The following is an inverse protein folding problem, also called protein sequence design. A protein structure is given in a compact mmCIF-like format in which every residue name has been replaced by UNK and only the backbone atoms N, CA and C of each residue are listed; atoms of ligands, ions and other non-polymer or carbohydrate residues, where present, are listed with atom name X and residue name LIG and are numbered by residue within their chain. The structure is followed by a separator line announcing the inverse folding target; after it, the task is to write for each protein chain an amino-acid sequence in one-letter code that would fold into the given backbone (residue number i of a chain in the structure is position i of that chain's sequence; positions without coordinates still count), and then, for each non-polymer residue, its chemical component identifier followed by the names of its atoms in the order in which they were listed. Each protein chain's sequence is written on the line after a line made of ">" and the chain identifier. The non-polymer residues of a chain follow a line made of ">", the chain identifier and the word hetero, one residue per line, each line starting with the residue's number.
data_IF_593919936828
#
_entry.id   IF_593919936828
#
_cell.length_a   1.000
_cell.length_b   1.000
_cell.length_c   1.000
_cell.angle_alpha   90.00
_cell.angle_beta   90.00
_cell.angle_gamma   90.00
#
_symmetry.space_group_name_H-M   'P 1'
#
loop_
_entity.id
_entity.type
_entity.pdbx_description
1 polymer ?
#
# COMPACT_ATOMS: atom_id res chain seq x y z
N UNK A 1 9.51 -19.41 -9.75
CA UNK A 1 8.87 -20.64 -9.38
C UNK A 1 7.79 -20.32 -8.25
N UNK A 2 6.43 -20.74 -7.81
CA UNK A 2 5.52 -21.16 -7.18
C UNK A 2 5.48 -21.70 -6.24
N UNK A 3 6.50 -22.13 -5.50
CA UNK A 3 7.17 -22.85 -4.98
C UNK A 3 8.31 -22.67 -4.18
N UNK A 4 8.37 -22.57 -2.81
CA UNK A 4 10.34 -22.90 -2.31
C UNK A 4 11.17 -24.06 -2.88
N UNK A 5 12.53 -24.11 -3.23
CA UNK A 5 13.45 -25.21 -2.86
C UNK A 5 13.54 -25.79 -1.58
N UNK A 6 13.60 -26.68 -1.68
CA UNK A 6 14.04 -27.90 -0.26
C UNK A 6 15.18 -27.11 0.73
N UNK A 7 15.63 -26.33 0.52
CA UNK A 7 16.68 -25.63 1.03
C UNK A 7 16.67 -23.70 1.10
N UNK A 8 15.42 -23.38 0.46
CA UNK A 8 15.25 -22.11 1.27
C UNK A 8 14.79 -21.43 2.53
N UNK A 9 15.46 -20.61 3.00
CA UNK A 9 14.79 -20.41 4.23
C UNK A 9 13.58 -19.13 3.99
N UNK A 10 13.29 -18.79 3.22
CA UNK A 10 12.31 -17.91 2.87
C UNK A 10 11.71 -17.93 0.81
N UNK A 11 10.78 -17.56 0.88
CA UNK A 11 10.52 -17.56 -0.47
C UNK A 11 9.64 -16.14 -0.75
N UNK A 12 10.54 -15.40 -1.96
CA UNK A 12 10.05 -14.45 -2.11
C UNK A 12 8.95 -14.18 -3.70
N UNK A 13 7.89 -14.19 -3.59
CA UNK A 13 6.92 -14.37 -4.97
C UNK A 13 5.61 -13.16 -4.61
N UNK A 14 4.96 -13.44 -5.57
CA UNK A 14 3.95 -11.98 -6.08
C UNK A 14 2.50 -13.55 -6.28
N UNK A 15 2.58 -14.81 -6.38
CA UNK A 15 2.20 -15.48 -6.11
C UNK A 15 2.53 -17.26 -5.31
N UNK A 16 1.47 -18.47 -5.02
CA UNK A 16 1.75 -19.28 -4.57
C UNK A 16 0.99 -20.23 -5.44
N UNK A 17 1.15 -21.66 -5.71
CA UNK A 17 -0.08 -22.71 -6.19
C UNK A 17 -1.19 -22.10 -6.47
N UNK A 18 -1.78 -21.24 -4.65
CA UNK A 18 -2.96 -21.26 -4.02
C UNK A 18 -3.56 -19.84 -4.39
N UNK A 19 -2.68 -18.97 -4.96
CA UNK A 19 -3.03 -17.68 -5.17
C UNK A 19 -1.95 -16.56 -5.38
N UNK A 20 -2.67 -15.39 -5.45
CA UNK A 20 -1.96 -14.22 -5.17
C UNK A 20 -1.79 -14.24 -4.15
N UNK A 21 -0.15 -12.95 -3.68
CA UNK A 21 -0.07 -12.42 -2.54
C UNK A 21 0.68 -11.43 -2.37
N UNK A 22 -0.18 -10.58 -3.26
CA UNK A 22 -0.04 -9.35 -3.42
C UNK A 22 -1.34 -8.75 -4.23
N UNK A 23 -1.70 -6.92 -3.63
CA UNK A 23 -2.84 -6.50 -4.15
C UNK A 23 -3.07 -6.14 -5.69
N UNK A 24 -2.25 -5.87 -6.25
CA UNK A 24 -2.60 -6.04 -8.30
C UNK A 24 -2.83 -6.51 -8.60
N UNK A 25 -4.80 -6.89 -9.17
CA UNK A 25 -5.56 -7.47 -9.77
C UNK A 25 -6.29 -7.92 -8.89
N UNK A 26 -6.33 -7.78 -7.33
CA UNK A 26 -7.20 -8.25 -6.63
C UNK A 26 -8.27 -6.70 -6.09
N UNK A 27 -7.60 -5.81 -6.20
CA UNK A 27 -8.43 -4.58 -5.98
C UNK A 27 -9.12 -4.05 -6.92
N UNK A 28 -8.65 -4.12 -8.35
CA UNK A 28 -9.31 -4.46 -10.04
C UNK A 28 -10.88 -4.95 -9.94
N UNK A 29 -10.94 -5.80 -9.11
CA UNK A 29 -11.76 -6.87 -9.43
C UNK A 29 -12.92 -6.74 -8.21
N UNK A 30 -12.56 -6.72 -6.87
CA UNK A 30 -13.38 -6.39 -6.21
C UNK A 30 -13.70 -5.42 -5.34
N UNK A 31 -14.65 -4.87 -5.00
CA UNK A 31 -15.34 -3.87 -4.14
C UNK A 31 -14.25 -4.02 -2.35
N UNK A 32 -14.13 -2.72 -2.08
CA UNK A 32 -12.73 -2.87 -1.70
C UNK A 32 -13.44 -3.60 0.18
N UNK A 33 -12.01 -4.72 0.63
CA UNK A 33 -12.93 -5.17 1.69
C UNK A 33 -11.73 -5.44 2.56
N UNK A 34 -11.47 -4.88 4.01
CA UNK A 34 -10.09 -4.64 4.70
C UNK A 34 -10.47 -5.81 5.72
N UNK A 35 -11.35 -7.09 5.93
CA UNK A 35 -11.40 -8.47 6.29
C UNK A 35 -10.28 -9.34 5.82
N UNK A 36 -10.08 -9.33 4.37
CA UNK A 36 -9.26 -9.84 3.39
C UNK A 36 -7.80 -9.80 3.58
N UNK A 37 -7.15 -11.34 3.47
CA UNK A 37 -5.59 -11.02 3.68
C UNK A 37 -5.21 -12.50 2.52
N UNK A 38 -4.06 -12.63 2.57
CA UNK A 38 -3.40 -13.74 1.77
C UNK A 38 -3.47 -15.40 2.85
N UNK A 39 -4.11 -15.57 3.48
CA UNK A 39 -4.18 -16.67 4.28
C UNK A 39 -3.85 -18.09 3.86
N UNK A 40 -5.49 -17.65 2.41
CA UNK A 40 -5.48 -18.94 1.54
C UNK A 40 -4.54 -19.43 0.51
N UNK A 41 -3.64 -17.86 0.19
CA UNK A 41 -2.91 -18.43 -0.96
C UNK A 41 -1.55 -19.05 -0.22
N UNK A 42 -0.90 -18.19 0.89
CA UNK A 42 0.04 -18.65 1.86
C UNK A 42 0.07 -20.54 2.61
N UNK A 43 -0.93 -20.74 2.72
CA UNK A 43 -1.52 -21.73 3.63
C UNK A 43 -0.77 -22.92 2.59
N UNK A 44 0.04 -24.09 3.87
CA UNK A 44 0.52 -24.86 3.57
C UNK A 44 1.99 -24.22 2.58
N UNK A 45 2.73 -23.16 2.65
CA UNK A 45 4.10 -22.91 2.39
C UNK A 45 5.13 -23.38 3.66
N UNK A 46 6.01 -24.32 3.43
CA UNK A 46 6.88 -24.46 4.41
C UNK A 46 7.70 -23.35 4.96
N UNK A 47 8.05 -22.74 4.25
CA UNK A 47 8.85 -21.40 4.69
C UNK A 47 8.34 -20.16 4.99
N UNK A 48 8.56 -18.63 5.79
CA UNK A 48 8.12 -17.54 5.35
C UNK A 48 7.56 -17.51 4.06
N UNK A 49 6.95 -16.26 3.48
CA UNK A 49 7.03 -15.44 2.46
C UNK A 49 7.07 -14.27 2.46
N UNK A 50 7.90 -13.40 2.32
CA UNK A 50 7.63 -12.05 1.51
C UNK A 50 7.16 -12.15 0.38
N UNK A 51 6.09 -11.22 0.25
CA UNK A 51 5.48 -10.94 -0.64
C UNK A 51 6.30 -9.71 -1.58
N UNK A 52 5.97 -9.62 -2.94
CA UNK A 52 7.09 -9.47 -3.97
C UNK A 52 6.72 -8.16 -4.94
N UNK A 53 6.70 -7.29 -5.39
CA UNK A 53 6.28 -5.77 -6.51
C UNK A 53 5.26 -5.46 -6.16
N UNK A 54 4.92 -4.93 -4.69
CA UNK A 54 3.37 -5.07 -4.53
C UNK A 54 3.86 -2.86 -4.55
N UNK A 55 2.78 -2.51 -4.90
CA UNK A 55 2.64 -1.11 -4.85
C UNK A 55 2.50 -0.27 -6.24
N UNK A 56 2.31 -1.48 -7.60
CA UNK A 56 2.43 -1.39 -8.67
C UNK A 56 0.68 -0.36 -9.23
N UNK A 57 1.06 0.73 -8.66
CA UNK A 57 -0.76 1.45 -9.00
C UNK A 57 0.13 2.88 -9.76
N UNK A 58 -0.84 2.92 -10.78
CA UNK A 58 -0.02 4.35 -11.76
C UNK A 58 -0.68 5.62 -11.31
N UNK A 59 0.22 6.48 -10.80
CA UNK A 59 0.48 7.93 -10.29
C UNK A 59 0.24 8.71 -12.09
N UNK A 60 -0.95 9.31 -12.24
CA UNK A 60 -0.83 10.58 -13.36
C UNK A 60 1.03 11.27 -13.07
N UNK A 61 1.47 10.90 -14.56
CA UNK A 61 2.63 11.79 -14.48
C UNK A 61 2.72 13.48 -14.25
N UNK A 62 3.55 14.04 -13.61
CA UNK A 62 4.04 15.06 -13.48
C UNK A 62 4.52 15.81 -14.45
N UNK A 63 4.04 17.14 -14.82
CA UNK A 63 4.62 17.20 -16.45
C UNK A 63 5.87 18.04 -16.15
N UNK A 64 5.64 18.94 -14.90
CA UNK A 64 7.20 19.54 -14.96
C UNK A 64 8.31 18.89 -14.41
N UNK A 65 8.42 17.55 -14.52
CA UNK A 65 9.37 16.21 -14.77
C UNK A 65 9.98 16.78 -15.86
N UNK A 66 9.40 16.95 -17.17
CA UNK A 66 9.77 16.85 -18.00
C UNK A 66 11.24 17.95 -18.64
N UNK A 67 11.36 18.69 -17.45
CA UNK A 67 12.80 19.84 -17.76
C UNK A 67 13.41 19.25 -17.47
N UNK A 68 13.41 18.17 -16.27
CA UNK A 68 14.53 17.59 -15.79
C UNK A 68 15.26 16.87 -16.60
N UNK A 69 14.50 15.87 -17.40
CA UNK A 69 15.18 15.07 -18.18
C UNK A 69 16.02 15.54 -19.31
N UNK A 70 17.47 16.26 -18.80
CA UNK A 70 18.68 17.20 -19.67
C UNK A 70 19.76 15.79 -19.85
N UNK A 71 19.88 14.65 -19.79
CA UNK A 71 20.43 13.67 -20.50
C UNK A 71 20.17 12.82 -21.39
N UNK A 72 20.46 11.78 -21.64
CA UNK A 72 20.45 10.86 -23.09
C UNK A 72 19.13 10.06 -23.21
N UNK A 73 18.27 10.45 -21.90
CA UNK A 73 16.79 10.04 -21.53
C UNK A 73 16.06 10.97 -22.23
N UNK A 74 15.20 10.87 -22.98
CA UNK A 74 13.77 11.74 -23.20
C UNK A 74 12.80 11.38 -22.77
N UNK A 75 11.96 12.18 -21.94
CA UNK A 75 10.79 11.69 -21.46
C UNK A 75 9.53 11.63 -22.08
N UNK A 76 9.62 10.93 -23.45
CA UNK A 76 8.39 10.42 -24.43
C UNK A 76 7.24 10.17 -23.78
N UNK A 77 6.78 9.29 -23.02
CA UNK A 77 5.75 8.78 -22.17
C UNK A 77 5.18 11.05 -21.74
N UNK A 78 6.13 11.40 -20.80
CA UNK A 78 5.42 13.04 -20.47
C UNK A 78 5.04 13.52 -21.44
N UNK A 79 5.72 13.91 -22.59
CA UNK A 79 5.44 14.54 -23.66
C UNK A 79 3.91 14.06 -24.39
N UNK A 80 4.06 12.86 -24.72
CA UNK A 80 3.14 12.06 -25.09
C UNK A 80 1.71 11.90 -24.40
N UNK A 81 2.01 12.40 -23.08
CA UNK A 81 0.78 12.63 -22.37
C UNK A 81 0.41 14.30 -22.42
N UNK A 82 1.37 15.45 -22.36
CA UNK A 82 0.82 16.49 -22.60
C UNK A 82 0.59 16.42 -23.55
N UNK A 83 0.81 16.20 -24.95
CA UNK A 83 0.42 16.66 -26.08
C UNK A 83 -1.18 15.94 -25.97
N UNK A 84 -1.61 15.03 -25.28
CA UNK A 84 -3.06 14.21 -25.85
C UNK A 84 -3.80 14.95 -24.96
N UNK A 85 -3.52 16.06 -23.35
CA UNK A 85 -4.10 17.28 -22.74
C UNK A 85 -4.16 17.95 -23.56
N UNK A 86 -3.41 18.29 -24.37
CA UNK A 86 -3.54 19.66 -24.70
C UNK A 86 -4.40 19.39 -25.91
N UNK A 87 -4.29 18.45 -26.70
CA UNK A 87 -5.21 17.79 -28.09
C UNK A 87 -6.97 17.87 -27.88
N UNK A 88 -7.01 17.62 -26.26
CA UNK A 88 -8.61 17.57 -24.90
C UNK A 88 -8.96 19.19 -24.32
N UNK A 89 -7.78 19.71 -24.91
CA UNK A 89 -7.88 21.02 -23.83
C UNK A 89 -8.44 20.82 -22.32
N UNK A 90 -7.16 19.82 -21.95
CA UNK A 90 -7.66 19.17 -20.50
C UNK A 90 -6.01 19.53 -19.54
N UNK A 91 -5.23 20.65 -20.19
CA UNK A 91 -4.11 20.39 -19.96
C UNK A 91 -3.62 21.12 -18.50
N UNK A 92 -4.42 21.94 -18.55
CA UNK A 92 -4.95 22.68 -16.59
C UNK A 92 -5.54 21.60 -15.78
N UNK A 93 -6.08 19.98 -16.15
CA UNK A 93 -6.12 19.69 -15.18
C UNK A 93 -5.24 18.19 -14.40
N UNK A 94 -3.80 18.94 -14.89
CA UNK A 94 -2.51 17.54 -15.42
C UNK A 94 -2.44 17.75 -13.79
N UNK A 95 -2.33 18.86 -12.79
CA UNK A 95 -2.25 18.80 -11.23
C UNK A 95 -3.21 18.14 -10.66
N UNK A 96 -4.23 17.91 -10.80
CA UNK A 96 -5.64 17.61 -10.32
C UNK A 96 -5.66 15.98 -11.26
N UNK A 97 -5.03 15.66 -12.22
CA UNK A 97 -5.23 14.18 -12.29
C UNK A 97 -3.47 13.48 -11.69
N UNK A 98 -2.93 14.43 -11.05
CA UNK A 98 -1.71 13.68 -10.09
C UNK A 98 -1.98 13.58 -9.08
N UNK A 99 -2.42 14.52 -8.06
CA UNK A 99 -3.12 14.37 -7.36
C UNK A 99 -3.95 13.73 -6.48
N UNK A 100 -5.06 13.04 -7.81
CA UNK A 100 -6.00 11.92 -7.62
C UNK A 100 -5.31 10.97 -7.48
N UNK A 101 -4.73 10.42 -8.76
CA UNK A 101 -4.28 9.64 -9.19
C UNK A 101 -3.06 8.85 -7.41
N UNK A 102 -2.15 10.01 -7.20
CA UNK A 102 -1.43 9.79 -6.48
C UNK A 102 -1.71 9.26 -4.71
N UNK A 103 -2.90 10.00 -4.74
CA UNK A 103 -3.56 9.80 -2.91
C UNK A 103 -4.47 8.68 -3.34
N UNK A 104 -5.10 8.67 -4.47
CA UNK A 104 -5.51 7.28 -4.68
C UNK A 104 -4.31 5.83 -4.33
N UNK A 105 -3.36 6.10 -5.14
CA UNK A 105 -1.72 4.81 -5.29
C UNK A 105 -1.31 4.99 -3.56
N UNK A 106 -1.78 6.03 -2.65
CA UNK A 106 -0.79 6.05 -1.58
C UNK A 106 -2.54 5.11 -0.69
N UNK A 107 -3.07 5.10 -0.68
CA UNK A 107 -4.49 4.41 -0.45
C UNK A 107 -4.26 2.55 -0.20
N UNK A 108 -3.51 2.39 -1.90
CA UNK A 108 -4.14 0.86 -2.38
C UNK A 108 -2.39 0.67 -1.46
N UNK A 109 -1.75 1.30 -1.78
CA UNK A 109 -0.21 0.80 -0.84
C UNK A 109 -0.54 0.70 0.34
N UNK A 110 -1.34 1.60 1.50
CA UNK A 110 -1.48 1.13 2.80
C UNK A 110 -2.56 -0.45 2.70
N UNK A 111 -3.24 -0.36 1.92
CA UNK A 111 -4.05 -1.32 1.95
C UNK A 111 -3.39 -2.60 1.75
N UNK A 112 -2.66 -2.61 0.45
CA UNK A 112 -1.78 -3.91 0.21
C UNK A 112 -0.55 -4.21 1.47
N UNK A 113 0.17 -3.30 1.70
CA UNK A 113 0.94 -3.11 3.16
C UNK A 113 0.52 -4.42 4.20
N UNK A 114 -0.88 -3.56 5.11
CA UNK A 114 -1.86 -3.90 6.12
C UNK A 114 -2.16 -5.28 5.54
N UNK A 115 -2.88 -5.48 4.40
CA UNK A 115 -3.34 -7.03 3.89
C UNK A 115 -2.22 -8.23 4.11
N UNK A 116 -0.81 -8.07 3.92
CA UNK A 116 0.14 -8.75 3.64
C UNK A 116 0.60 -8.91 5.14
N UNK A 117 0.72 -7.62 6.14
CA UNK A 117 0.78 -7.88 7.87
C UNK A 117 0.06 -8.59 8.51
N UNK A 118 -1.22 -8.74 7.73
CA UNK A 118 -2.63 -9.21 8.59
C UNK A 118 -2.39 -11.37 8.65
N UNK A 119 -1.79 -11.45 6.93
CA UNK A 119 -1.81 -12.55 6.89
C UNK A 119 -0.48 -12.93 7.84
N UNK A 120 -0.52 -14.30 8.21
CA UNK A 120 -0.23 -15.51 9.05
C UNK A 120 0.96 -16.31 7.69
N UNK A 121 2.18 -16.12 8.20
CA UNK A 121 3.12 -16.55 7.28
C UNK A 121 4.09 -16.13 6.13
N UNK A 122 3.17 -14.73 6.39
CA UNK A 122 3.85 -13.92 5.63
C UNK A 122 4.70 -12.79 6.39
N UNK A 123 6.19 -12.72 6.12
CA UNK A 123 7.08 -11.89 6.77
C UNK A 123 7.47 -10.29 6.01
N UNK A 124 7.02 -10.31 5.07
CA UNK A 124 8.05 -9.33 4.92
C UNK A 124 7.15 -8.89 3.54
N UNK A 125 7.66 -7.68 2.77
CA UNK A 125 6.79 -7.25 1.75
C UNK A 125 8.21 -6.29 1.33
N UNK A 126 8.22 -6.49 -0.32
CA UNK A 126 9.23 -5.63 -1.66
C UNK A 126 7.88 -4.78 -2.20
N UNK A 127 8.84 -3.27 -2.13
CA UNK A 127 7.96 -2.55 -3.17
C UNK A 127 8.31 -2.14 -4.62
N UNK A 128 7.34 -2.46 -5.52
CA UNK A 128 8.13 -1.91 -7.12
C UNK A 128 6.52 -0.78 -7.44
N UNK A 129 7.30 0.19 -7.27
CA UNK A 129 8.71 0.58 -6.14
C UNK A 129 8.37 2.16 -5.41
N UNK A 130 8.81 2.46 -4.94
CA UNK A 130 8.78 3.53 -3.56
C UNK A 130 9.24 5.22 -4.95
N UNK A 131 9.86 4.82 -5.53
CA UNK A 131 9.86 6.33 -6.77
C UNK A 131 9.70 5.36 -8.00
N UNK A 132 9.29 6.06 -8.98
CA UNK A 132 9.32 5.82 -10.59
C UNK A 132 10.21 5.01 -11.14
N UNK A 133 10.41 4.18 -12.02
CA UNK A 133 11.28 3.04 -12.83
C UNK A 133 11.28 3.82 -14.07
N UNK A 134 12.08 4.93 -14.24
CA UNK A 134 12.22 5.41 -15.62
C UNK A 134 13.02 4.33 -16.81
N UNK A 135 13.52 3.21 -16.84
CA UNK A 135 13.83 2.20 -17.12
C UNK A 135 12.27 0.98 -17.86
N UNK A 136 11.02 1.78 -17.74
CA UNK A 136 9.94 1.54 -17.98
C UNK A 136 9.10 2.35 -18.22
N UNK A 137 8.46 3.44 -19.15
CA UNK A 137 7.82 4.67 -19.24
C UNK A 137 6.30 4.39 -18.62
N UNK A 138 6.00 3.26 -18.41
CA UNK A 138 4.73 3.59 -18.29
C UNK A 138 4.50 2.61 -16.39
N UNK A 139 5.71 2.67 -15.69
CA UNK A 139 5.90 2.37 -14.46
C UNK A 139 6.07 3.93 -13.28
N UNK A 140 4.91 4.50 -13.68
CA UNK A 140 4.93 5.59 -12.91
C UNK A 140 4.37 5.26 -11.50
N UNK A 141 4.62 4.37 -10.81
CA UNK A 141 4.15 4.32 -9.52
C UNK A 141 4.61 4.27 -8.77
N UNK A 142 5.54 5.27 -8.12
CA UNK A 142 6.08 5.41 -7.13
C UNK A 142 5.58 6.45 -6.17
N UNK A 143 5.22 6.74 -5.21
CA UNK A 143 5.06 8.11 -4.10
C UNK A 143 6.61 8.97 -4.64
N UNK A 144 7.38 8.80 -4.62
CA UNK A 144 8.64 9.73 -4.89
C UNK A 144 8.82 9.84 -6.83
N UNK A 145 9.23 10.60 -7.37
CA UNK A 145 9.71 10.87 -8.70
C UNK A 145 10.69 9.94 -8.94
N UNK A 146 11.58 9.82 -10.42
CA UNK A 146 12.51 9.45 -11.08
C UNK A 146 13.75 10.24 -10.18
N UNK A 147 13.88 11.08 -10.03
CA UNK A 147 14.56 12.20 -9.31
C UNK A 147 14.98 12.05 -7.99
N UNK A 148 14.11 10.65 -7.04
CA UNK A 148 13.62 10.62 -5.67
C UNK A 148 13.18 11.75 -4.93
N UNK A 149 12.11 12.80 -5.81
CA UNK A 149 11.82 13.56 -5.61
C UNK A 149 10.19 13.32 -4.78
N UNK A 150 9.70 13.84 -3.78
CA UNK A 150 7.92 14.13 -2.99
C UNK A 150 7.22 14.20 -4.26
N UNK A 151 5.90 13.58 -5.06
CA UNK A 151 5.11 14.06 -5.55
C UNK A 151 3.90 14.78 -5.11
N UNK A 152 4.35 14.84 -3.43
CA UNK A 152 3.36 15.65 -3.13
C UNK A 152 2.08 14.75 -2.47
N UNK A 153 2.06 13.43 -2.90
CA UNK A 153 1.07 12.82 -2.90
C UNK A 153 0.86 11.48 -1.08
N UNK A 154 1.33 11.54 -0.41
CA UNK A 154 1.93 11.01 0.97
C UNK A 154 3.12 11.61 1.38
N UNK A 155 3.55 11.91 3.25
CA UNK A 155 4.69 12.39 3.51
C UNK A 155 5.15 11.28 4.01
N UNK A 156 6.03 11.16 5.08
CA UNK A 156 6.67 9.73 5.38
C UNK A 156 5.69 9.55 6.80
N UNK A 157 5.39 10.31 7.52
CA UNK A 157 4.71 10.37 8.68
C UNK A 157 3.42 9.49 8.06
N UNK A 158 2.63 9.81 7.47
CA UNK A 158 1.30 9.03 6.73
C UNK A 158 1.78 7.33 6.37
N UNK A 159 3.01 7.18 6.06
CA UNK A 159 3.97 6.38 5.40
C UNK A 159 4.19 5.16 6.59
N UNK A 160 4.61 5.91 7.55
CA UNK A 160 4.64 5.06 9.03
C UNK A 160 3.64 4.81 9.34
N UNK A 161 2.55 5.30 9.37
CA UNK A 161 1.68 4.89 10.23
C UNK A 161 1.04 3.24 9.32
N UNK A 162 1.73 2.67 8.38
CA UNK A 162 1.11 1.10 7.91
C UNK A 162 2.57 0.47 7.88
N UNK A 163 3.74 1.47 7.59
CA UNK A 163 5.04 0.77 7.53
C UNK A 163 5.75 0.99 8.75
N UNK A 164 5.61 0.32 9.62
CA UNK A 164 6.44 0.84 10.94
C UNK A 164 7.03 -0.88 11.68
N UNK A 165 7.58 -0.45 12.70
CA UNK A 165 8.19 -2.19 13.68
C UNK A 165 6.92 -2.45 13.94
N UNK A 166 5.83 -1.58 14.17
CA UNK A 166 5.01 -2.15 15.11
C UNK A 166 3.60 -1.03 14.49
N UNK A 167 2.11 -1.95 13.70
CA UNK A 167 1.56 -1.57 13.02
C UNK A 167 0.13 -2.15 13.73
N UNK A 168 -0.91 -0.86 14.13
CA UNK A 168 -2.13 -1.25 14.32
C UNK A 168 -2.50 -1.86 13.25
N UNK A 169 -3.70 -2.48 13.21
CA UNK A 169 -4.14 -3.37 11.74
C UNK A 169 -5.88 -3.04 12.51
N UNK A 170 -7.02 -2.83 11.41
CA UNK A 170 -8.42 -2.91 11.44
C UNK A 170 -8.40 -3.94 10.74
N UNK A 171 -9.57 -5.36 10.71
CA UNK A 171 -10.67 -5.64 10.22
C UNK A 171 -11.99 -4.85 10.24
N UNK A 172 -12.58 -4.95 8.63
CA UNK A 172 -13.86 -4.94 8.83
C UNK A 172 -14.30 -4.73 7.53
N UNK A 173 -15.65 -4.97 7.60
CA UNK A 173 -16.22 -5.90 5.74
C UNK A 173 -16.13 -4.57 4.64
N UNK A 174 -16.19 -3.64 4.26
CA UNK A 174 -16.50 -2.64 3.58
C UNK A 174 -15.99 -1.04 3.68
N UNK A 175 -15.63 -0.47 2.92
CA UNK A 175 -15.13 1.21 2.91
C UNK A 175 -16.31 1.88 2.97
N UNK A 176 -17.59 1.75 3.08
CA UNK A 176 -18.38 2.72 3.05
C UNK A 176 -19.94 2.51 3.48
N UNK A 177 -20.20 3.34 4.95
CA UNK A 177 -21.54 2.76 5.92
C UNK A 177 -22.41 3.93 5.50
N UNK A 178 -23.82 3.33 5.53
CA UNK A 178 -24.61 4.41 5.94
C UNK A 178 -24.78 4.47 7.26
N UNK A 179 -25.28 5.95 7.40
CA UNK A 179 -25.83 6.57 8.55
C UNK A 179 -26.63 5.59 9.83
N UNK A 180 -27.07 4.84 9.28
CA UNK A 180 -27.61 3.71 9.60
C UNK A 180 -27.76 2.25 10.02
N UNK A 181 -26.40 2.62 9.48
CA UNK A 181 -25.70 0.88 9.74
C UNK A 181 -24.52 0.92 11.27
N UNK A 182 -24.32 -0.30 11.69
CA UNK A 182 -23.30 -0.17 12.74
C UNK A 182 -22.45 -0.43 11.74
N UNK A 183 -21.40 0.19 12.48
CA UNK A 183 -19.97 -0.18 12.09
C UNK A 183 -19.26 -1.41 13.00
N UNK A 184 -18.19 -1.84 12.85
CA UNK A 184 -17.77 -3.19 13.93
C UNK A 184 -16.07 -3.41 13.26
N UNK A 185 -15.10 -3.15 13.63
CA UNK A 185 -14.01 -3.81 13.71
C UNK A 185 -13.05 -4.93 14.49
N UNK A 186 -12.26 -5.50 13.75
CA UNK A 186 -11.99 -6.22 14.90
C UNK A 186 -9.88 -5.77 15.02
N UNK A 187 -9.42 -5.38 15.54
CA UNK A 187 -8.06 -5.08 16.19
C UNK A 187 -6.89 -6.16 16.03
N UNK A 188 -6.06 -5.82 15.23
CA UNK A 188 -4.90 -6.87 15.08
C UNK A 188 -4.04 -5.73 15.43
N UNK A 189 -2.50 -6.72 15.62
CA UNK A 189 -0.78 -5.45 16.02
C UNK A 189 -0.56 -6.51 15.09
N UNK A 190 0.16 -5.82 14.23
CA UNK A 190 1.58 -6.19 13.71
C UNK A 190 3.05 -6.08 14.46
N UNK A 191 3.37 -7.32 15.07
CA UNK A 191 4.48 -6.87 15.97
C UNK A 191 6.20 -7.24 14.77
N UNK A 192 6.63 -6.28 14.45
CA UNK A 192 7.86 -6.28 13.39
C UNK A 192 8.72 -5.75 14.40
N UNK A 193 8.86 -5.69 15.52
CA UNK A 193 9.96 -5.09 16.22
C UNK A 193 10.85 -6.11 17.31
N UNK A 194 11.91 -5.70 17.56
CA UNK A 194 13.05 -7.14 18.25
C UNK A 194 12.07 -7.44 19.58
N UNK A 195 11.18 -6.36 20.42
CA UNK A 195 10.73 -7.22 21.50
C UNK A 195 9.25 -7.51 21.38
N UNK A 196 8.76 -8.42 22.22
CA UNK A 196 7.56 -8.55 22.63
C UNK A 196 6.79 -7.28 22.98
N UNK A 197 5.38 -7.32 23.16
CA UNK A 197 5.16 -5.97 23.57
C UNK A 197 4.03 -6.89 25.02
N UNK A 198 4.42 -6.21 25.94
CA UNK A 198 3.60 -6.75 27.15
C UNK A 198 2.47 -5.33 27.91
N UNK A 199 1.97 -6.00 28.65
CA UNK A 199 1.38 -4.73 28.92
C UNK A 199 0.81 -3.54 28.62
N UNK A 200 0.39 -3.30 27.54
CA UNK A 200 0.26 -2.13 27.07
C UNK A 200 -1.61 -2.14 26.66
N UNK A 201 -1.62 -0.77 26.04
CA UNK A 201 -3.01 -0.05 25.46
C UNK A 201 -3.15 0.30 24.11
N UNK A 202 -3.78 -0.44 23.51
CA UNK A 202 -4.31 0.22 22.11
C UNK A 202 -5.02 1.43 22.50
N UNK A 203 -4.71 2.92 21.97
CA UNK A 203 -6.23 4.09 22.50
C UNK A 203 -6.82 3.91 20.59
N UNK A 204 -8.14 4.22 20.77
CA UNK A 204 -8.60 4.65 19.54
C UNK A 204 -9.50 5.79 19.53
N UNK A 205 -9.96 6.27 18.34
CA UNK A 205 -10.66 7.14 18.60
C UNK A 205 -11.49 7.74 17.35
N UNK A 206 -12.69 7.27 17.25
CA UNK A 206 -12.78 7.96 15.89
C UNK A 206 -13.58 9.43 15.87
N UNK A 207 -13.46 9.99 14.91
CA UNK A 207 -13.39 11.16 14.74
C UNK A 207 -14.22 11.63 13.41
N UNK A 208 -14.66 12.75 13.68
CA UNK A 208 -15.08 13.55 12.42
C UNK A 208 -14.18 13.70 11.30
N UNK A 209 -14.95 14.72 10.55
CA UNK A 209 -13.63 15.14 8.80
C UNK A 209 -13.00 16.24 9.81
N UNK A 210 -13.39 17.17 10.70
CA UNK A 210 -12.23 17.99 11.21
C UNK A 210 -11.56 17.19 12.10
N UNK A 211 -11.40 16.09 12.43
CA UNK A 211 -10.44 15.56 13.55
C UNK A 211 -10.84 15.75 15.20
N UNK A 212 -11.97 15.94 15.27
CA UNK A 212 -12.80 16.07 16.77
C UNK A 212 -12.86 14.49 17.50
N UNK A 213 -13.21 13.83 18.46
CA UNK A 213 -13.09 12.60 18.43
C UNK A 213 -14.85 12.76 18.92
N UNK A 214 -15.49 11.74 18.12
CA UNK A 214 -16.91 11.34 18.32
C UNK A 214 -17.41 10.09 19.70
N UNK A 215 -16.17 9.41 19.59
CA UNK A 215 -16.34 8.47 20.61
C UNK A 215 -14.84 7.69 20.62
N UNK A 216 -14.19 7.96 21.82
CA UNK A 216 -13.19 7.06 21.90
C UNK A 216 -12.79 6.15 23.05
N UNK A 217 -11.39 4.74 23.23
CA UNK A 217 -11.47 4.11 24.63
C UNK A 217 -9.99 3.84 24.26
N UNK A 218 -10.06 2.19 25.30
CA UNK A 218 -8.88 1.77 25.75
C UNK A 218 -9.17 0.58 25.09
N UNK A 219 -8.51 -0.23 24.24
CA UNK A 219 -8.40 -1.90 24.54
C UNK A 219 -7.35 -2.19 25.70
N UNK A 220 -7.35 -3.37 26.52
CA UNK A 220 -5.91 -3.39 27.19
C UNK A 220 -5.32 -4.67 26.35
N UNK A 221 -4.12 -4.96 26.11
CA UNK A 221 -3.24 -5.71 26.18
C UNK A 221 -2.27 -6.65 26.99
N UNK A 222 -2.52 -7.62 26.64
CA UNK A 222 -1.70 -8.57 27.66
C UNK A 222 -0.15 -9.10 27.00
N UNK A 223 0.20 -9.32 25.25
CA UNK A 223 0.97 -9.90 25.26
C UNK A 223 0.76 -10.26 23.56
N UNK A 224 1.41 -9.54 23.05
CA UNK A 224 1.64 -9.51 21.43
C UNK A 224 3.57 -9.98 21.33
N UNK A 225 3.59 -11.27 20.53
CA UNK A 225 4.58 -11.88 20.15
C UNK A 225 5.08 -10.88 18.90
N UNK A 226 6.32 -11.39 18.67
CA UNK A 226 7.16 -11.24 17.53
C UNK A 226 6.25 -11.64 16.34
N UNK A 227 5.91 -11.17 15.20
CA UNK A 227 5.54 -11.72 13.74
C UNK A 227 4.13 -11.85 13.79
#
# INVERSE_FOLDING_TARGET
>A
GDWPEPHDDFFITQWTKKGWVRGQGVFDVEMPNFNKDYSASVDSMPVPVITHEIGQYAVYPDLKEIEKYTGVLEPLNFKGVKQELENKNLLEKADDYLSASGHLAAILYKEEIERAMKTPGISGFQLLDLHDFPGQGTALVGLLNAFWESKGVANAEEFRQFSAPVVPLARFSKAVYKNNEQFTADIEIANYSSEEINNKNIKWALTNASGQPLQEGIIPLTNIKIG
#
